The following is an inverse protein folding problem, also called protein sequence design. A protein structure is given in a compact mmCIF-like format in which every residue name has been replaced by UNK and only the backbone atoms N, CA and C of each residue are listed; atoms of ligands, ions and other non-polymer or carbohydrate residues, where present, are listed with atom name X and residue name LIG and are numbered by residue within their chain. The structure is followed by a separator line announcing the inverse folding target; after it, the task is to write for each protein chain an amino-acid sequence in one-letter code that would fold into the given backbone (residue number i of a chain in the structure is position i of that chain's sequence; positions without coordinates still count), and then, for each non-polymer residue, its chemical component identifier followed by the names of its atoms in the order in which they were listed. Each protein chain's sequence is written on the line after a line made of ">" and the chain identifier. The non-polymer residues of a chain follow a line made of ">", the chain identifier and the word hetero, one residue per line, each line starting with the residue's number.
data_IF_651967646419
#
_entry.id   IF_651967646419
#
_cell.length_a   1.000
_cell.length_b   1.000
_cell.length_c   1.000
_cell.angle_alpha   90.00
_cell.angle_beta   90.00
_cell.angle_gamma   90.00
#
_symmetry.space_group_name_H-M   'P 1'
#
loop_
_entity.id
_entity.type
_entity.pdbx_description
1 polymer ?
#
# COMPACT_ATOMS: atom_id res chain seq x y z
N UNK A 1 -6.62 -9.68 -13.57
CA UNK A 1 -5.35 -8.66 -14.01
C UNK A 1 -4.59 -8.25 -12.86
N UNK A 2 -3.24 -8.52 -13.77
CA UNK A 2 -2.09 -8.52 -12.62
C UNK A 2 -2.01 -7.06 -11.79
N UNK A 3 -2.59 -6.13 -12.49
CA UNK A 3 -2.80 -4.46 -11.29
C UNK A 3 -3.67 -4.93 -10.22
N UNK A 4 -4.94 -5.56 -10.74
CA UNK A 4 -5.65 -5.74 -9.55
C UNK A 4 -5.46 -6.49 -8.63
N UNK A 5 -4.67 -7.66 -8.70
CA UNK A 5 -4.47 -8.95 -7.79
C UNK A 5 -2.94 -8.19 -6.82
N UNK A 6 -1.87 -7.16 -7.81
CA UNK A 6 -1.22 -6.33 -7.14
C UNK A 6 -1.68 -5.18 -5.77
N UNK A 7 -3.26 -4.80 -6.63
CA UNK A 7 -3.26 -3.62 -5.28
C UNK A 7 -3.94 -4.71 -4.37
N UNK A 8 -4.59 -5.43 -4.43
CA UNK A 8 -5.13 -6.32 -3.31
C UNK A 8 -4.03 -7.05 -2.17
N UNK A 9 -3.25 -7.22 -3.23
CA UNK A 9 -1.97 -7.94 -2.39
C UNK A 9 -1.00 -6.36 -1.82
N UNK A 10 -1.12 -5.59 -1.62
CA UNK A 10 -0.67 -4.35 -1.50
C UNK A 10 -1.84 -3.84 0.02
N UNK A 11 -3.10 -3.91 -0.74
CA UNK A 11 -4.00 -3.94 0.88
C UNK A 11 -3.87 -4.84 2.13
N UNK A 12 -3.49 -5.82 1.86
CA UNK A 12 -3.05 -7.34 2.60
C UNK A 12 -1.61 -6.54 3.83
N UNK A 13 -0.64 -6.41 2.53
CA UNK A 13 0.67 -6.03 3.48
C UNK A 13 0.26 -4.83 4.13
N UNK A 14 -0.32 -3.51 3.68
CA UNK A 14 -0.38 -2.32 4.15
C UNK A 14 -1.30 -2.70 5.42
N UNK A 15 -2.82 -3.42 5.41
CA UNK A 15 -2.98 -3.77 7.31
C UNK A 15 -2.38 -4.85 7.57
N UNK A 16 -1.26 -5.44 7.20
CA UNK A 16 -0.20 -6.69 8.36
C UNK A 16 0.31 -5.24 9.04
N UNK A 17 1.19 -4.39 8.41
CA UNK A 17 2.09 -3.76 8.94
C UNK A 17 1.49 -2.35 9.46
N UNK A 18 0.59 -2.32 9.38
CA UNK A 18 -0.34 -1.23 10.32
C UNK A 18 -0.13 -2.11 11.37
N UNK A 19 -0.81 -3.19 11.61
CA UNK A 19 -1.01 -3.94 12.49
C UNK A 19 -0.29 -4.02 13.86
N UNK A 20 1.24 -4.66 12.66
CA UNK A 20 2.70 -4.21 13.52
C UNK A 20 3.41 -3.40 14.07
N UNK A 21 2.94 -2.22 13.35
CA UNK A 21 2.91 -0.89 14.03
C UNK A 21 2.63 -0.44 15.56
N UNK A 22 1.01 -0.74 14.56
CA UNK A 22 0.33 0.04 16.57
C UNK A 22 0.94 -0.90 17.49
N UNK A 23 1.65 -2.92 17.09
CA UNK A 23 1.80 -3.41 18.20
C UNK A 23 3.11 -3.11 19.05
N UNK A 24 4.17 -2.42 18.06
CA UNK A 24 5.23 -1.62 18.61
C UNK A 24 5.03 -0.45 19.10
N UNK A 25 4.36 0.24 18.84
CA UNK A 25 4.08 1.69 19.34
C UNK A 25 3.37 1.67 20.94
N UNK A 26 2.47 0.52 21.12
CA UNK A 26 2.02 0.38 22.25
C UNK A 26 3.32 -0.05 23.63
N UNK A 27 3.93 -1.02 22.83
CA UNK A 27 5.34 -1.54 23.59
C UNK A 27 6.72 -0.35 23.41
N UNK A 28 6.43 0.61 22.34
CA UNK A 28 7.25 1.85 22.96
C UNK A 28 6.74 2.32 23.73
N UNK A 29 5.25 2.53 23.89
CA UNK A 29 4.75 3.64 25.19
C UNK A 29 5.10 2.84 26.21
N UNK A 30 4.92 1.74 26.63
CA UNK A 30 5.26 1.17 27.73
C UNK A 30 6.88 0.55 27.98
N UNK A 31 6.91 1.26 27.53
CA UNK A 31 9.20 1.47 27.69
C UNK A 31 9.11 -0.22 27.43
N UNK A 32 8.65 -0.94 26.80
CA UNK A 32 9.23 -2.42 26.64
C UNK A 32 9.64 -2.52 24.68
N UNK A 33 10.03 -1.53 23.88
CA UNK A 33 10.27 -1.41 22.82
C UNK A 33 11.40 -0.52 22.61
N UNK A 34 12.62 -0.15 22.06
CA UNK A 34 13.27 0.45 21.95
C UNK A 34 12.92 1.64 20.94
N UNK A 35 13.59 2.87 20.87
CA UNK A 35 13.32 3.60 19.57
C UNK A 35 13.95 2.75 18.68
N UNK A 36 14.82 1.99 18.26
CA UNK A 36 15.12 1.44 16.99
C UNK A 36 13.98 0.93 16.41
N UNK A 37 13.69 -0.22 17.30
CA UNK A 37 12.22 -0.88 17.07
C UNK A 37 11.40 -0.16 16.14
N UNK A 38 10.98 1.14 17.21
CA UNK A 38 9.89 1.78 16.68
C UNK A 38 10.01 2.00 15.26
N UNK A 39 11.26 3.02 14.82
CA UNK A 39 11.82 3.08 13.90
C UNK A 39 11.76 2.58 12.76
N UNK A 40 11.98 0.94 13.04
CA UNK A 40 12.06 0.26 11.88
C UNK A 40 10.77 -0.06 11.44
N UNK A 41 9.72 -0.03 12.85
CA UNK A 41 7.99 -0.32 12.03
C UNK A 41 7.60 0.57 11.64
N UNK A 42 8.11 2.12 11.90
CA UNK A 42 7.52 2.94 11.58
C UNK A 42 7.89 2.85 9.59
N UNK A 43 8.96 3.16 9.56
CA UNK A 43 9.68 2.67 8.42
C UNK A 43 9.22 1.77 7.13
N UNK A 44 8.83 0.65 7.65
CA UNK A 44 8.11 -0.46 7.31
C UNK A 44 6.38 -0.30 6.98
N UNK A 45 5.84 0.56 7.34
CA UNK A 45 4.51 0.72 7.98
C UNK A 45 4.49 2.14 6.53
N UNK A 46 5.26 2.62 6.44
CA UNK A 46 5.55 4.37 5.05
C UNK A 46 5.77 3.30 3.75
N UNK A 47 6.47 2.67 3.94
CA UNK A 47 6.75 1.83 2.79
C UNK A 47 5.94 1.03 2.35
N UNK A 48 5.04 0.40 2.86
CA UNK A 48 3.80 -0.53 2.57
C UNK A 48 2.66 0.82 2.60
N UNK A 49 2.48 1.57 3.03
CA UNK A 49 1.57 2.51 2.30
C UNK A 49 1.86 3.30 0.95
N UNK A 50 2.82 3.58 0.99
CA UNK A 50 3.49 3.92 -0.47
C UNK A 50 3.42 3.22 -1.68
N UNK A 51 4.03 1.69 -1.04
CA UNK A 51 3.45 1.04 -2.32
C UNK A 51 2.03 0.79 -2.28
N UNK A 52 1.22 0.33 -1.23
CA UNK A 52 -0.17 0.49 -1.61
C UNK A 52 -0.63 1.64 -2.68
N UNK A 53 -0.06 3.17 -2.28
CA UNK A 53 -0.50 4.04 -3.07
C UNK A 53 -0.21 3.90 -4.46
N UNK A 54 0.85 3.91 -5.01
CA UNK A 54 1.54 2.95 -5.87
C UNK A 54 0.52 1.82 -6.74
N UNK A 55 0.49 0.85 -5.97
CA UNK A 55 -0.46 -0.33 -6.70
C UNK A 55 -1.75 0.10 -6.87
N UNK A 56 -3.08 1.39 -6.50
CA UNK A 56 -3.39 2.08 -6.35
C UNK A 56 -3.62 3.26 -7.75
N UNK A 57 -2.40 3.75 -7.94
CA UNK A 57 -2.05 4.72 -8.88
C UNK A 57 -2.22 3.66 -10.59
N UNK A 58 -1.37 2.77 -10.10
CA UNK A 58 -1.26 1.12 -11.50
C UNK A 58 -2.63 0.90 -11.81
N UNK A 59 -3.32 0.68 -10.90
CA UNK A 59 -4.38 0.13 -11.34
C UNK A 59 -5.86 1.20 -11.63
N UNK A 60 -5.89 1.99 -11.29
CA UNK A 60 -6.67 3.15 -11.58
C UNK A 60 -6.25 3.66 -13.16
N UNK A 61 -4.90 3.51 -13.22
CA UNK A 61 -4.16 3.83 -14.38
C UNK A 61 -4.76 3.00 -15.70
N UNK A 62 -4.58 1.36 -15.69
CA UNK A 62 -5.01 0.96 -16.10
C UNK A 62 -6.62 0.60 -16.76
N UNK A 63 -7.32 0.88 -15.88
CA UNK A 63 -8.33 1.11 -15.92
C UNK A 63 -9.03 2.21 -17.11
N UNK A 64 -8.34 3.83 -16.35
CA UNK A 64 -8.54 4.75 -17.34
C UNK A 64 -7.78 4.46 -19.34
N UNK A 65 -6.69 3.88 -19.18
CA UNK A 65 -6.19 3.31 -20.21
C UNK A 65 -6.92 2.64 -21.02
N UNK A 66 -7.93 1.85 -20.30
CA UNK A 66 -8.66 1.21 -21.14
C UNK A 66 -9.95 1.92 -21.73
N UNK A 67 -10.42 2.54 -20.97
CA UNK A 67 -11.73 3.69 -21.17
C UNK A 67 -11.05 4.06 -22.31
N UNK A 68 -10.31 4.86 -22.40
CA UNK A 68 -9.23 5.72 -23.60
C UNK A 68 -8.71 4.90 -24.97
N UNK A 69 -8.78 3.38 -24.81
CA UNK A 69 -8.73 3.04 -25.86
C UNK A 69 -9.66 2.60 -26.50
N UNK A 70 -10.96 2.11 -25.95
CA UNK A 70 -12.34 2.12 -26.22
C UNK A 70 -13.05 3.49 -26.95
N UNK A 71 -12.78 4.56 -25.98
CA UNK A 71 -13.39 5.92 -26.60
C UNK A 71 -12.88 6.06 -27.99
N UNK A 72 -11.16 5.76 -28.00
CA UNK A 72 -10.56 5.96 -29.37
C UNK A 72 -11.03 5.11 -30.46
N UNK A 73 -11.27 3.90 -30.51
CA UNK A 73 -12.29 3.33 -31.24
C UNK A 73 -13.43 3.44 -31.84
N UNK A 74 -14.37 4.14 -30.53
CA UNK A 74 -15.29 4.91 -31.58
C UNK A 74 -15.29 5.87 -32.27
N UNK A 75 -14.22 6.76 -32.05
CA UNK A 75 -13.80 8.03 -32.75
C UNK A 75 -13.53 7.66 -34.35
N UNK A 76 -13.12 6.38 -34.26
CA UNK A 76 -12.47 5.78 -36.20
C UNK A 76 -13.00 5.37 -36.23
#
# INVERSE_FOLDING_TARGET
>A
MAAQEKFRSSLDADASAKESYELVLAKYENGKANITEFNEARDSFLESESNLARARYEFLFSAKLLDFYRGQKLIF
#
